data_IF_641571089988
#
_entry.id   IF_641571089988
#
_cell.length_a   1.000
_cell.length_b   1.000
_cell.length_c   1.000
_cell.angle_alpha   90.00
_cell.angle_beta   90.00
_cell.angle_gamma   90.00
#
_symmetry.space_group_name_H-M   'P 1'
#
loop_
_entity.id
_entity.type
_entity.pdbx_description
1 polymer ?
#
# COMPACT_ATOMS: atom_id res chain seq x y z
N UNK A 1 -17.39 17.36 8.24
CA UNK A 1 -16.28 17.94 7.29
C UNK A 1 -15.35 16.44 6.62
N UNK A 2 -15.41 16.28 5.42
CA UNK A 2 -14.65 14.94 4.67
C UNK A 2 -13.53 16.10 4.30
N UNK A 3 -12.40 15.54 4.45
CA UNK A 3 -11.32 16.32 4.04
C UNK A 3 -10.57 15.05 3.07
N UNK A 4 -10.47 15.86 1.60
CA UNK A 4 -10.49 15.20 0.42
C UNK A 4 -9.20 15.73 -0.25
N UNK A 5 -8.27 15.11 -0.63
CA UNK A 5 -7.23 15.19 -1.97
C UNK A 5 -7.55 14.74 -2.79
N UNK A 6 -6.56 13.40 -3.32
CA UNK A 6 -7.05 13.35 -4.90
C UNK A 6 -8.39 12.04 -4.93
N UNK A 7 -8.96 11.76 -3.53
CA UNK A 7 -10.05 11.06 -4.08
C UNK A 7 -9.84 9.70 -4.23
N UNK A 8 -8.47 9.22 -4.37
CA UNK A 8 -7.73 7.98 -4.55
C UNK A 8 -8.23 6.74 -2.98
N UNK A 9 -8.62 6.91 -2.45
CA UNK A 9 -8.48 5.85 -1.36
C UNK A 9 -9.81 5.18 -1.98
N UNK A 10 -9.49 3.37 -1.52
CA UNK A 10 -10.49 2.45 -2.03
C UNK A 10 -11.29 2.26 -0.51
N UNK A 11 -11.62 2.62 0.59
CA UNK A 11 -12.50 2.12 1.16
C UNK A 11 -12.98 3.38 1.74
N UNK A 12 -13.87 4.28 1.00
CA UNK A 12 -14.48 5.34 1.26
C UNK A 12 -14.22 6.76 1.94
N UNK A 13 -12.60 6.59 2.81
CA UNK A 13 -12.62 7.36 3.24
C UNK A 13 -12.48 9.06 3.29
N UNK A 14 -12.72 9.30 2.16
CA UNK A 14 -12.68 10.68 1.71
C UNK A 14 -14.25 10.81 0.72
N UNK A 15 -15.26 10.06 0.80
CA UNK A 15 -16.68 10.16 0.11
C UNK A 15 -17.32 10.47 0.92
N UNK A 16 -18.55 11.79 0.72
CA UNK A 16 -19.01 12.32 1.53
C UNK A 16 -20.69 11.47 1.21
N UNK A 17 -20.75 10.83 2.35
CA UNK A 17 -22.11 9.58 2.30
C UNK A 17 -23.52 10.54 2.80
N UNK A 18 -23.44 11.33 3.79
CA UNK A 18 -24.61 11.43 4.60
C UNK A 18 -24.95 13.22 4.10
N UNK A 19 -24.74 13.87 2.83
CA UNK A 19 -24.55 15.50 2.86
C UNK A 19 -23.54 16.14 3.55
N UNK A 20 -22.32 15.24 4.52
CA UNK A 20 -21.42 16.11 4.57
C UNK A 20 -20.44 17.60 3.52
N UNK A 21 -19.98 18.21 4.24
CA UNK A 21 -19.10 19.55 3.34
C UNK A 21 -17.80 18.82 3.22
N UNK A 22 -17.56 18.92 1.84
CA UNK A 22 -16.24 18.18 1.48
C UNK A 22 -15.26 19.38 1.39
N UNK A 23 -14.38 18.87 2.37
CA UNK A 23 -12.78 20.14 2.69
C UNK A 23 -11.61 19.42 1.59
N UNK A 24 -11.74 20.08 -0.06
CA UNK A 24 -10.68 20.05 -1.05
C UNK A 24 -9.33 20.83 -0.50
N UNK A 25 -8.28 19.84 -0.42
CA UNK A 25 -7.09 20.06 0.08
C UNK A 25 -6.20 20.15 -0.95
N UNK A 26 -6.68 19.81 -2.34
CA UNK A 26 -5.51 20.61 -3.60
C UNK A 26 -4.94 21.50 -4.13
N UNK A 27 -5.65 22.50 -3.43
CA UNK A 27 -4.77 24.09 -3.56
C UNK A 27 -3.60 24.42 -2.75
N UNK A 28 -3.64 23.37 -1.15
CA UNK A 28 -2.37 23.41 -0.86
C UNK A 28 -0.88 22.87 -1.27
N UNK A 29 -0.72 23.61 -2.36
CA UNK A 29 0.35 23.09 -3.90
C UNK A 29 1.28 23.45 -3.50
N UNK A 30 2.38 24.06 -2.08
CA UNK A 30 3.75 24.46 -1.90
C UNK A 30 4.18 23.60 -1.78
N UNK A 31 5.60 23.82 -2.34
CA UNK A 31 6.76 23.14 -2.19
C UNK A 31 7.92 23.83 -1.96
N UNK A 32 8.47 23.19 -1.05
CA UNK A 32 9.71 24.27 -0.75
C UNK A 32 11.12 24.13 -1.33
N UNK A 33 12.44 24.59 -1.64
CA UNK A 33 13.28 23.77 -2.28
C UNK A 33 14.01 22.68 -0.91
N UNK A 34 14.26 21.62 -2.17
CA UNK A 34 14.84 20.47 -0.97
C UNK A 34 16.01 20.93 -0.63
N UNK A 35 16.03 20.61 0.96
CA UNK A 35 16.82 20.35 2.08
C UNK A 35 18.48 19.41 1.59
N UNK A 36 19.26 19.74 0.78
CA UNK A 36 20.63 18.94 0.43
C UNK A 36 20.78 18.19 1.81
N UNK A 37 21.16 18.73 2.73
CA UNK A 37 21.95 18.55 3.94
C UNK A 37 20.91 17.40 4.77
N UNK A 38 19.69 18.08 4.93
CA UNK A 38 18.72 17.19 5.54
C UNK A 38 18.29 15.92 4.72
N UNK A 39 18.41 16.00 3.67
CA UNK A 39 17.80 14.79 2.39
C UNK A 39 15.85 15.27 2.97
N UNK A 40 15.73 16.35 3.03
CA UNK A 40 14.62 16.95 3.26
C UNK A 40 13.74 17.92 2.45
N UNK A 41 12.27 17.98 2.48
CA UNK A 41 11.60 18.67 1.53
C UNK A 41 10.31 19.16 2.70
N UNK A 42 9.69 20.44 2.31
CA UNK A 42 8.27 20.59 3.16
C UNK A 42 7.40 20.82 2.21
N UNK A 43 6.42 20.23 2.03
CA UNK A 43 5.07 20.05 0.96
C UNK A 43 3.72 20.57 1.52
N UNK A 44 3.09 20.67 0.75
CA UNK A 44 1.35 21.18 0.99
C UNK A 44 0.83 19.83 1.12
N UNK A 45 -0.21 19.70 1.58
CA UNK A 45 -1.11 18.69 1.58
C UNK A 45 -1.72 18.34 -0.25
N UNK A 46 -1.68 19.04 -0.66
CA UNK A 46 -2.29 18.87 -1.96
C UNK A 46 -1.43 19.02 -3.05
N UNK A 47 -0.18 18.75 -2.66
CA UNK A 47 0.75 18.23 -3.75
C UNK A 47 0.61 16.81 -3.85
N UNK A 48 0.71 16.59 -5.50
CA UNK A 48 0.42 14.70 -6.22
C UNK A 48 1.86 14.19 -5.43
N UNK A 49 2.05 13.11 -5.64
CA UNK A 49 3.02 12.71 -5.75
C UNK A 49 3.90 12.32 -6.97
N UNK A 50 3.30 12.49 -7.79
CA UNK A 50 4.07 12.30 -8.75
C UNK A 50 5.00 13.59 -9.01
N UNK A 51 4.51 14.76 -8.75
CA UNK A 51 5.12 16.43 -8.21
C UNK A 51 5.95 16.12 -7.20
N UNK A 52 5.70 15.67 -5.92
CA UNK A 52 6.94 15.57 -5.33
C UNK A 52 7.92 14.62 -5.44
N UNK A 53 8.06 13.03 -6.16
CA UNK A 53 9.10 12.52 -7.02
C UNK A 53 9.49 13.25 -7.94
N UNK A 54 9.39 14.42 -8.95
CA UNK A 54 9.85 14.96 -9.69
C UNK A 54 10.47 15.98 -9.41
N UNK A 55 10.02 16.78 -8.43
CA UNK A 55 11.04 17.69 -7.41
C UNK A 55 12.11 16.90 -6.79
N UNK A 56 12.10 15.70 -6.24
CA UNK A 56 12.96 15.15 -5.59
C UNK A 56 14.13 14.66 -6.68
N UNK A 57 13.42 14.22 -7.57
CA UNK A 57 14.48 13.96 -8.59
C UNK A 57 15.23 14.85 -9.29
N UNK A 58 14.42 16.31 -9.15
CA UNK A 58 15.39 17.71 -9.72
C UNK A 58 16.58 17.80 -8.65
N UNK A 59 16.69 17.11 -7.86
CA UNK A 59 17.34 17.64 -6.55
C UNK A 59 18.47 16.27 -6.09
N UNK A 60 18.47 14.71 -6.93
CA UNK A 60 19.03 14.17 -7.12
C UNK A 60 18.94 13.10 -6.03
N UNK A 61 17.72 13.27 -5.50
CA UNK A 61 17.21 12.29 -4.62
C UNK A 61 15.92 11.76 -5.07
N UNK A 62 15.65 11.09 -4.22
CA UNK A 62 13.92 10.08 -4.36
C UNK A 62 13.00 10.52 -3.51
N UNK A 63 11.74 10.00 -3.49
CA UNK A 63 10.78 9.97 -2.60
C UNK A 63 10.73 8.52 -2.08
N UNK A 64 10.89 7.79 -1.18
CA UNK A 64 10.71 6.64 -0.45
C UNK A 64 9.39 5.87 -0.83
N UNK A 65 7.76 6.67 -0.48
CA UNK A 65 6.74 5.70 -1.31
C UNK A 65 6.10 6.04 -2.55
N UNK A 66 6.57 5.16 -3.07
CA UNK A 66 5.52 4.76 -4.36
C UNK A 66 4.27 3.88 -4.85
N UNK A 67 3.14 3.96 -5.68
CA UNK A 67 1.89 3.88 -5.82
C UNK A 67 1.88 4.20 -7.12
N UNK A 68 0.75 3.08 -7.20
CA UNK A 68 0.03 3.41 -8.65
C UNK A 68 -1.14 4.80 -9.18
N UNK A 69 -1.60 5.16 -8.17
CA UNK A 69 -2.26 6.40 -8.20
C UNK A 69 -1.52 7.68 -8.27
N UNK A 70 -0.10 7.85 -8.33
CA UNK A 70 0.98 8.88 -8.04
C UNK A 70 0.28 9.90 -8.99
N UNK A 71 -0.09 10.45 -10.16
CA UNK A 71 -0.66 11.55 -10.42
C UNK A 71 -1.37 12.04 -9.76
N UNK A 72 -2.55 11.15 -9.17
CA UNK A 72 -3.78 12.43 -8.43
C UNK A 72 -3.74 11.83 -6.53
N UNK A 73 -3.36 11.00 -6.22
CA UNK A 73 -2.83 10.80 -4.79
C UNK A 73 -1.97 12.13 -4.19
N UNK A 74 -2.47 12.64 -3.14
CA UNK A 74 -2.03 14.37 -2.53
C UNK A 74 -1.17 13.49 -1.02
N UNK A 75 0.18 14.25 -1.08
CA UNK A 75 1.02 13.93 0.18
C UNK A 75 -0.02 14.51 1.69
N UNK A 76 -1.23 14.70 1.42
CA UNK A 76 -1.93 14.92 2.85
C UNK A 76 -2.74 13.77 2.75
N UNK A 77 -3.26 13.29 2.04
CA UNK A 77 -4.03 11.76 1.98
C UNK A 77 -3.40 10.62 2.01
N UNK A 78 -2.40 10.30 1.71
CA UNK A 78 -1.34 9.84 2.10
C UNK A 78 -0.96 9.63 3.20
N UNK A 79 -0.60 10.37 3.83
CA UNK A 79 -0.13 10.32 5.35
C UNK A 79 -1.71 10.33 5.94
N UNK A 80 -2.99 10.95 5.73
CA UNK A 80 -3.87 10.32 6.38
C UNK A 80 -4.11 9.15 6.52
N UNK A 81 -3.77 8.13 5.22
CA UNK A 81 -4.44 6.67 5.08
C UNK A 81 -3.08 5.98 5.62
N UNK A 82 -1.59 6.48 5.99
CA UNK A 82 -0.22 6.10 5.97
C UNK A 82 -0.52 5.11 4.74
N UNK A 83 -0.54 5.39 3.10
CA UNK A 83 0.51 4.91 2.52
C UNK A 83 1.49 3.84 2.62
N UNK A 84 1.63 2.75 1.54
CA UNK A 84 2.41 2.10 1.54
C UNK A 84 3.36 2.39 0.21
N UNK A 85 3.02 1.23 -0.50
CA UNK A 85 3.56 1.06 -1.85
C UNK A 85 4.71 0.08 -2.03
N UNK A 86 5.34 0.55 -3.48
CA UNK A 86 5.87 -0.69 -3.82
C UNK A 86 7.32 -1.01 -3.11
N UNK A 87 7.50 0.00 -2.93
CA UNK A 87 9.66 0.34 -1.84
C UNK A 87 8.76 0.00 -0.36
N UNK A 88 7.91 -0.20 -0.19
CA UNK A 88 7.34 -0.48 1.66
C UNK A 88 9.01 -1.44 2.24
N UNK A 89 9.04 -2.63 1.56
CA UNK A 89 10.17 -3.55 2.23
C UNK A 89 11.92 -2.49 2.63
N UNK A 90 11.89 -1.26 1.48
CA UNK A 90 13.41 -0.54 1.58
C UNK A 90 12.87 0.58 2.32
N UNK A 91 11.84 1.33 2.37
CA UNK A 91 11.80 2.44 2.93
C UNK A 91 10.92 2.77 3.65
N UNK A 92 10.02 1.90 4.21
CA UNK A 92 8.95 1.64 4.85
C UNK A 92 7.47 2.88 4.35
N UNK A 93 6.41 2.83 4.95
CA UNK A 93 5.39 3.54 4.24
C UNK A 93 5.36 5.42 4.74
N UNK A 94 4.17 6.11 4.62
CA UNK A 94 4.06 7.45 4.61
C UNK A 94 4.71 7.68 5.95
N UNK A 95 4.42 7.04 7.34
CA UNK A 95 4.58 7.30 8.51
C UNK A 95 6.06 7.64 8.63
N UNK A 96 6.99 6.86 8.23
CA UNK A 96 8.37 6.08 8.22
C UNK A 96 8.95 7.65 7.40
N UNK A 97 8.14 8.00 6.72
CA UNK A 97 8.82 9.45 5.10
C UNK A 97 8.34 10.83 6.53
N UNK A 98 7.49 10.82 7.62
CA UNK A 98 7.09 12.14 7.87
C UNK A 98 8.05 11.93 9.29
N UNK A 99 8.80 13.72 8.78
CA UNK A 99 9.42 14.17 9.90
C UNK A 99 9.34 15.31 11.04
N UNK A 100 7.93 15.87 10.15
CA UNK A 100 6.76 17.08 11.17
C UNK A 100 5.75 17.42 10.00
N UNK A 101 4.80 17.83 10.48
CA UNK A 101 3.36 18.34 10.24
C UNK A 101 2.96 19.14 10.55
N UNK A 102 1.58 20.06 9.70
CA UNK A 102 1.16 21.43 10.35
C UNK A 102 -0.09 20.65 9.97
N UNK A 103 -1.20 20.70 10.96
CA UNK A 103 -2.80 20.33 10.91
C UNK A 103 -3.53 21.51 11.86
N UNK A 104 -4.79 21.05 10.90
CA UNK A 104 -5.84 22.30 11.95
C UNK A 104 -6.76 20.72 12.38
N UNK A 105 -6.83 21.43 13.86
CA UNK A 105 -7.68 20.61 14.53
C UNK A 105 -9.32 20.92 14.62
N UNK A 106 -10.45 20.37 14.53
CA UNK A 106 -11.88 20.47 14.46
C UNK A 106 -12.00 21.97 15.19
N UNK A 107 -11.74 22.46 16.04
CA UNK A 107 -11.72 23.93 16.57
C UNK A 107 -11.28 24.89 15.79
N UNK A 108 -10.44 24.36 14.93
CA UNK A 108 -10.16 25.74 14.40
C UNK A 108 -8.16 26.04 14.46
N UNK A 109 -7.95 25.35 15.46
CA UNK A 109 -6.64 25.72 16.20
C UNK A 109 -5.31 25.05 15.07
N UNK A 110 -4.38 25.29 14.79
CA UNK A 110 -3.47 25.54 14.04
C UNK A 110 -2.42 24.74 14.90
N UNK A 111 -1.75 23.43 14.81
CA UNK A 111 -1.00 22.93 15.53
C UNK A 111 0.21 22.42 14.31
N UNK A 112 1.24 22.86 14.76
CA UNK A 112 2.90 22.94 13.55
C UNK A 112 4.27 22.29 14.09
N UNK A 113 4.73 21.50 13.64
CA UNK A 113 5.99 21.28 13.57
C UNK A 113 6.83 20.76 12.39
N UNK A 114 7.20 21.76 11.77
CA UNK A 114 7.78 21.43 10.60
C UNK A 114 9.56 21.38 10.77
N UNK A 115 10.34 21.38 11.92
CA UNK A 115 11.44 21.70 11.81
C UNK A 115 12.40 20.31 11.30
N UNK A 116 11.58 18.83 11.58
CA UNK A 116 12.36 17.98 10.70
C UNK A 116 13.56 17.41 11.20
N UNK A 117 14.00 17.90 12.55
CA UNK A 117 14.45 17.04 13.36
C UNK A 117 14.81 15.86 13.46
N UNK A 118 16.10 14.84 13.40
CA UNK A 118 16.10 13.19 13.08
C UNK A 118 15.39 12.76 14.40
N UNK A 119 16.06 13.64 15.72
CA UNK A 119 16.04 13.27 17.13
C UNK A 119 14.97 14.24 17.38
N UNK A 120 13.84 13.97 17.97
CA UNK A 120 13.18 14.83 18.92
C UNK A 120 11.89 14.25 20.14
N UNK A 121 12.48 14.52 21.36
CA UNK A 121 12.18 13.43 22.27
C UNK A 121 10.92 14.68 23.25
N UNK A 122 10.72 15.84 22.78
CA UNK A 122 10.19 17.07 23.21
C UNK A 122 8.43 16.96 23.18
N UNK A 123 8.01 16.06 23.98
CA UNK A 123 6.63 15.58 24.33
C UNK A 123 6.36 13.90 23.37
N UNK A 124 4.92 14.26 22.99
CA UNK A 124 3.61 13.24 22.76
C UNK A 124 4.07 13.61 21.13
N UNK A 125 4.73 12.37 20.00
CA UNK A 125 3.95 12.18 18.70
C UNK A 125 3.05 12.03 17.85
N UNK A 126 2.65 13.69 18.44
CA UNK A 126 1.44 13.98 17.46
C UNK A 126 1.12 13.66 16.03
N UNK A 127 2.57 13.61 15.26
CA UNK A 127 2.69 13.36 14.13
C UNK A 127 2.18 12.44 13.63
N UNK A 128 2.91 11.06 14.24
CA UNK A 128 2.95 9.81 14.12
C UNK A 128 1.12 9.22 14.57
N UNK A 129 0.69 10.51 15.97
CA UNK A 129 -0.91 9.60 16.09
C UNK A 129 -2.04 9.86 14.51
N UNK A 130 -1.44 11.29 13.88
CA UNK A 130 -2.03 11.65 12.46
C UNK A 130 -1.99 10.62 11.36
N UNK A 131 -0.69 10.28 11.43
CA UNK A 131 -0.51 9.07 9.95
C UNK A 131 -1.35 8.14 10.28
N UNK A 132 -2.47 7.30 9.57
CA UNK A 132 -3.14 6.83 9.26
C UNK A 132 -4.73 6.82 9.97
N UNK A 133 -4.13 8.59 10.21
CA UNK A 133 -6.18 8.59 11.31
C UNK A 133 -7.63 9.30 10.48
N UNK A 134 -6.81 8.89 8.73
CA UNK A 134 -8.10 9.08 8.13
C UNK A 134 -9.24 10.25 7.92
N UNK A 135 -8.29 11.33 8.40
CA UNK A 135 -8.64 12.74 9.18
C UNK A 135 -10.14 13.28 9.97
N UNK A 136 -9.83 11.76 10.43
CA UNK A 136 -10.81 11.83 11.62
C UNK A 136 -10.65 12.78 12.98
N UNK A 137 -8.66 12.82 13.38
CA UNK A 137 -8.32 13.78 14.22
C UNK A 137 -8.40 14.77 13.57
N UNK A 138 -7.70 15.27 12.97
CA UNK A 138 -7.08 16.83 12.33
C UNK A 138 -7.37 16.87 10.63
N UNK A 139 -7.11 17.88 9.99
CA UNK A 139 -7.00 18.17 8.71
C UNK A 139 -5.58 18.74 8.28
N UNK A 140 -4.47 17.70 7.91
CA UNK A 140 -2.89 17.86 7.39
C UNK A 140 -3.34 18.61 6.60
N UNK A 141 -2.31 19.44 6.63
CA UNK A 141 -2.24 21.34 5.86
C UNK A 141 -0.59 21.30 5.10
N UNK A 142 0.09 20.39 5.81
CA UNK A 142 1.80 20.51 5.61
C UNK A 142 2.62 19.62 6.33
N UNK A 143 3.13 18.90 5.31
CA UNK A 143 4.09 17.95 5.87
C UNK A 143 6.05 18.14 5.44
N UNK A 144 6.81 17.93 6.60
CA UNK A 144 7.94 17.67 5.89
C UNK A 144 8.54 16.34 5.83
N UNK A 145 8.86 16.10 4.63
CA UNK A 145 9.17 14.79 4.50
C UNK A 145 10.74 14.32 4.06
N UNK A 146 11.12 13.30 4.92
CA UNK A 146 12.34 12.44 4.34
C UNK A 146 12.41 12.20 2.64
N UNK A 147 13.37 12.44 2.08
CA UNK A 147 13.73 12.33 0.67
C UNK A 147 14.79 11.08 1.42
N UNK A 148 14.87 10.23 0.23
CA UNK A 148 15.57 8.77 -0.11
C UNK A 148 17.18 8.98 -1.42
N UNK A 149 18.14 8.82 -1.37
CA UNK A 149 19.05 7.90 -2.01
C UNK A 149 18.08 7.71 -3.33
N UNK A 150 18.52 8.48 -4.94
CA UNK A 150 17.79 8.07 -6.05
C UNK A 150 18.91 7.00 -6.45
N UNK A 151 18.46 5.77 -6.42
CA UNK A 151 19.03 4.84 -7.19
C UNK A 151 19.04 4.38 -8.80
N UNK A 152 19.70 4.84 -8.91
CA UNK A 152 20.17 4.93 -10.92
C UNK A 152 19.95 2.87 -11.30
N UNK A 153 20.78 2.38 -10.69
CA UNK A 153 21.12 1.25 -10.93
C UNK A 153 20.20 0.10 -10.36
N UNK A 154 19.45 -0.42 -11.60
CA UNK A 154 18.51 -1.81 -10.73
C UNK A 154 18.70 -2.72 -11.96
N UNK A 155 18.11 -3.94 -11.52
CA UNK A 155 18.01 -5.08 -11.90
C UNK A 155 16.23 -5.83 -10.96
N UNK A 156 16.13 -6.29 -12.44
CA UNK A 156 14.43 -6.93 -12.03
C UNK A 156 14.65 -8.59 -12.80
N UNK A 157 14.10 -9.25 -12.34
CA UNK A 157 13.58 -10.25 -12.59
C UNK A 157 12.41 -11.18 -12.19
N UNK A 158 12.32 -11.95 -13.25
CA UNK A 158 10.85 -12.61 -13.28
C UNK A 158 11.14 -13.95 -13.12
N UNK A 159 11.00 -14.83 -11.68
CA UNK A 159 11.35 -15.90 -11.13
C UNK A 159 9.83 -16.75 -11.53
N UNK A 160 9.72 -18.16 -11.77
CA UNK A 160 8.34 -18.80 -11.79
C UNK A 160 8.69 -20.20 -10.87
N UNK A 161 7.71 -20.42 -10.55
CA UNK A 161 7.75 -21.69 -10.01
C UNK A 161 6.16 -23.06 -9.69
N UNK A 162 6.24 -23.96 -9.30
CA UNK A 162 5.30 -24.63 -9.40
C UNK A 162 4.28 -24.79 -8.13
N UNK A 163 5.52 -24.17 -6.95
CA UNK A 163 4.08 -23.93 -5.82
C UNK A 163 4.13 -22.81 -5.31
N UNK A 164 2.98 -22.10 -4.44
CA UNK A 164 3.35 -20.37 -4.26
C UNK A 164 4.12 -20.72 -2.90
N UNK A 165 4.23 -21.92 -2.05
CA UNK A 165 5.27 -22.16 -0.88
C UNK A 165 6.52 -22.34 -1.26
N UNK A 166 7.07 -22.54 -2.76
CA UNK A 166 8.32 -21.97 -3.04
C UNK A 166 8.65 -21.07 -3.27
N UNK A 167 7.75 -20.00 -4.03
CA UNK A 167 7.97 -18.72 -4.19
C UNK A 167 7.41 -17.99 -2.56
N UNK A 168 7.34 -18.27 -1.93
CA UNK A 168 7.48 -17.48 -0.87
C UNK A 168 8.85 -18.00 0.21
N UNK A 169 9.08 -19.09 0.16
CA UNK A 169 10.22 -19.33 0.66
C UNK A 169 11.69 -18.41 0.29
N UNK A 170 11.49 -17.99 -1.33
CA UNK A 170 12.38 -18.14 -2.05
C UNK A 170 12.52 -16.18 -1.71
N UNK A 171 11.15 -15.68 -1.17
CA UNK A 171 11.50 -14.34 -0.75
C UNK A 171 12.40 -14.24 0.48
N UNK A 172 12.13 -14.80 1.27
CA UNK A 172 12.88 -14.95 2.51
C UNK A 172 14.39 -15.49 2.41
N UNK A 173 14.54 -16.11 0.99
CA UNK A 173 16.21 -16.36 0.68
C UNK A 173 16.83 -15.26 0.32
N UNK A 174 16.11 -14.48 -0.65
CA UNK A 174 16.37 -13.32 -1.24
C UNK A 174 16.48 -12.39 -0.30
N UNK A 175 15.75 -11.92 0.56
CA UNK A 175 15.76 -11.43 1.39
C UNK A 175 17.20 -11.24 2.01
N UNK A 176 17.44 -12.37 2.73
CA UNK A 176 19.20 -12.63 3.62
C UNK A 176 20.33 -12.46 2.73
N UNK A 177 20.23 -12.91 1.68
CA UNK A 177 21.18 -12.94 0.02
C UNK A 177 21.37 -11.70 -0.35
N UNK A 178 20.59 -10.72 -0.38
CA UNK A 178 20.66 -9.60 -1.46
C UNK A 178 20.10 -8.08 -0.51
N UNK A 179 21.40 -7.77 -0.09
CA UNK A 179 21.24 -6.39 0.27
C UNK A 179 20.71 -5.28 -0.23
N UNK A 180 21.00 -5.16 -1.71
CA UNK A 180 19.88 -4.24 -2.55
C UNK A 180 18.49 -4.40 -2.96
N UNK A 181 18.05 -5.68 -2.47
CA UNK A 181 16.78 -5.58 -2.79
C UNK A 181 15.49 -4.75 -2.35
N UNK A 182 14.86 -3.83 -3.28
CA UNK A 182 13.95 -2.90 -3.40
C UNK A 182 12.46 -3.67 -2.88
N UNK A 183 12.33 -4.57 -3.77
CA UNK A 183 10.62 -4.52 -4.20
C UNK A 183 10.95 -6.58 -4.26
N UNK A 184 9.47 -7.25 -3.82
CA UNK A 184 9.47 -8.70 -4.18
C UNK A 184 7.85 -8.96 -4.21
N UNK A 185 6.73 -9.29 -5.78
CA UNK A 185 5.64 -9.15 -5.79
C UNK A 185 5.48 -10.03 -6.23
N UNK A 186 4.40 -10.91 -5.59
CA UNK A 186 3.98 -11.97 -6.00
C UNK A 186 2.69 -12.19 -6.91
N UNK A 187 2.42 -13.09 -7.77
CA UNK A 187 1.12 -12.79 -8.56
C UNK A 187 1.07 -14.67 -9.03
N UNK A 188 -0.30 -14.98 -9.26
CA UNK A 188 -0.49 -16.31 -9.69
C UNK A 188 -0.85 -16.26 -10.74
N UNK A 189 -0.50 -17.67 -11.63
CA UNK A 189 -0.96 -17.63 -13.42
C UNK A 189 -1.93 -17.44 -13.58
N UNK A 190 -2.94 -17.58 -13.15
CA UNK A 190 -4.62 -17.49 -13.17
C UNK A 190 -4.52 -15.79 -13.78
N UNK A 191 -3.58 -14.39 -12.92
CA UNK A 191 -3.79 -13.42 -13.03
C UNK A 191 -2.67 -13.15 -14.07
N UNK A 192 -1.59 -14.07 -13.93
CA UNK A 192 -0.29 -13.35 -15.64
C UNK A 192 -1.39 -13.53 -16.62
N UNK A 193 -2.36 -14.98 -16.98
CA UNK A 193 -2.88 -15.31 -18.33
C UNK A 193 -3.99 -14.06 -18.10
N UNK A 194 -4.45 -13.67 -17.43
CA UNK A 194 -5.80 -12.67 -17.55
C UNK A 194 -4.76 -11.53 -18.03
N UNK A 195 -3.86 -10.75 -17.48
CA UNK A 195 -3.09 -9.62 -17.74
C UNK A 195 -2.50 -9.88 -19.01
N UNK A 196 -1.73 -10.98 -19.66
CA UNK A 196 -1.56 -12.00 -20.67
C UNK A 196 -2.43 -11.17 -21.89
N UNK A 197 -3.74 -11.95 -22.04
CA UNK A 197 -5.38 -12.11 -22.52
C UNK A 197 -5.73 -10.60 -23.07
N UNK A 198 -5.76 -10.20 -21.85
CA UNK A 198 -7.05 -8.77 -21.99
C UNK A 198 -6.11 -7.77 -22.17
N UNK A 199 -4.39 -7.48 -22.17
CA UNK A 199 -4.12 -6.52 -22.48
C UNK A 199 -2.96 -6.43 -24.11
N UNK A 200 -3.11 -7.68 -24.17
CA UNK A 200 -2.10 -8.07 -25.27
C UNK A 200 -0.55 -8.45 -25.33
N UNK A 201 -0.35 -8.61 -23.50
CA UNK A 201 1.35 -8.95 -23.47
C UNK A 201 1.54 -10.36 -24.02
N UNK A 202 3.17 -9.83 -24.71
CA UNK A 202 3.90 -11.41 -24.75
C UNK A 202 3.87 -12.15 -23.32
N UNK A 203 3.43 -13.92 -23.51
CA UNK A 203 3.85 -14.39 -22.17
C UNK A 203 5.19 -14.36 -22.06
N UNK A 204 5.61 -14.32 -20.82
CA UNK A 204 7.14 -14.25 -20.10
C UNK A 204 7.55 -15.58 -20.17
N UNK A 205 7.15 -17.03 -19.96
CA UNK A 205 7.67 -18.28 -20.11
C UNK A 205 6.89 -19.04 -21.54
N UNK A 206 7.37 -19.78 -21.95
CA UNK A 206 6.55 -20.42 -22.79
C UNK A 206 5.34 -21.46 -22.03
N UNK A 207 5.86 -22.12 -21.21
CA UNK A 207 4.73 -22.72 -19.93
C UNK A 207 4.09 -21.60 -19.11
N UNK A 208 2.77 -22.09 -18.39
CA UNK A 208 2.40 -21.03 -17.50
C UNK A 208 2.61 -22.24 -16.14
N UNK A 209 3.02 -21.21 -14.87
CA UNK A 209 3.13 -21.66 -13.47
C UNK A 209 2.26 -21.30 -13.15
N UNK A 210 2.15 -21.86 -11.48
CA UNK A 210 1.81 -21.93 -10.44
C UNK A 210 1.35 -20.45 -10.04
N UNK A 211 2.77 -19.76 -9.58
CA UNK A 211 3.34 -18.70 -8.81
C UNK A 211 4.42 -18.29 -9.74
N UNK A 212 4.25 -16.54 -9.88
CA UNK A 212 5.49 -16.02 -10.26
C UNK A 212 5.80 -14.69 -9.26
N UNK A 213 7.06 -14.72 -8.92
CA UNK A 213 7.76 -13.44 -7.86
C UNK A 213 8.30 -12.59 -9.26
N UNK A 214 8.27 -11.32 -8.98
CA UNK A 214 8.60 -10.32 -9.60
C UNK A 214 9.49 -9.54 -8.14
N UNK A 215 11.21 -9.85 -8.55
CA UNK A 215 11.78 -9.15 -7.69
C UNK A 215 12.88 -7.80 -8.36
N UNK A 216 13.02 -6.87 -7.95
CA UNK A 216 13.38 -5.71 -8.29
C UNK A 216 14.79 -5.21 -6.75
N UNK A 217 15.97 -4.91 -7.74
CA UNK A 217 17.01 -4.82 -6.80
C UNK A 217 16.94 -3.26 -7.20
N UNK A 218 17.77 -2.48 -6.01
CA UNK A 218 18.25 -0.74 -6.74
C UNK A 218 19.41 -0.75 -6.09
N UNK A 219 20.41 -0.03 -6.38
CA UNK A 219 21.98 0.26 -5.88
C UNK A 219 22.47 1.71 -6.39
N UNK A 220 23.43 2.05 -5.79
CA UNK A 220 24.31 2.86 -6.37
C UNK A 220 25.48 2.37 -7.50
N UNK A 221 25.85 0.96 -7.91
CA UNK A 221 26.32 -0.43 -8.13
C UNK A 221 25.42 -0.89 -8.57
N UNK A 222 25.58 -1.37 -10.32
CA UNK A 222 24.67 -2.18 -10.86
C UNK A 222 24.39 -3.63 -9.44
N UNK A 223 23.45 -3.65 -9.48
CA UNK A 223 23.12 -5.40 -9.07
C UNK A 223 22.55 -5.85 -9.70
N UNK A 224 23.01 -6.03 -10.56
CA UNK A 224 22.56 -7.40 -11.52
C UNK A 224 23.30 -8.55 -11.35
N UNK A 225 24.55 -8.76 -11.23
CA UNK A 225 25.46 -9.76 -10.47
C UNK A 225 25.08 -10.20 -9.19
N UNK A 226 24.08 -9.51 -8.53
CA UNK A 226 24.25 -9.70 -7.06
C UNK A 226 22.97 -11.06 -7.06
N UNK A 227 21.84 -10.00 -8.06
CA UNK A 227 20.73 -10.42 -7.60
C UNK A 227 20.80 -12.27 -8.53
N UNK A 228 21.31 -12.10 -9.78
CA UNK A 228 21.59 -13.43 -11.09
C UNK A 228 22.50 -14.71 -9.58
N UNK A 229 23.16 -13.83 -8.87
CA UNK A 229 24.23 -15.13 -7.84
C UNK A 229 22.89 -15.55 -7.12
N UNK A 230 22.43 -14.50 -6.41
CA UNK A 230 21.26 -15.22 -5.62
C UNK A 230 19.97 -15.89 -5.71
N UNK A 231 19.65 -15.71 -7.10
CA UNK A 231 18.22 -16.24 -8.03
C UNK A 231 18.86 -18.01 -8.44
N UNK A 232 20.45 -17.88 -8.63
CA UNK A 232 21.17 -18.91 -8.84
C UNK A 232 21.43 -20.19 -7.52
N UNK A 233 20.99 -19.77 -6.86
CA UNK A 233 20.91 -20.74 -5.58
C UNK A 233 19.76 -20.57 -5.22
N UNK A 234 18.34 -20.91 -6.06
CA UNK A 234 16.95 -20.99 -5.48
C UNK A 234 16.56 -22.44 -5.89
N UNK A 235 16.22 -23.11 -4.69
CA UNK A 235 16.51 -24.90 -5.03
C UNK A 235 14.93 -25.20 -5.62
N UNK A 236 14.53 -24.33 -6.07
CA UNK A 236 13.23 -24.74 -6.56
C UNK A 236 12.34 -23.49 -7.34
N UNK A 237 13.42 -22.93 -8.19
CA UNK A 237 12.92 -22.40 -9.29
C UNK A 237 12.80 -23.24 -10.23
N UNK A 238 11.81 -22.74 -11.48
CA UNK A 238 11.43 -23.73 -12.99
C UNK A 238 11.94 -23.00 -13.86
N UNK A 239 11.85 -21.65 -13.85
CA UNK A 239 11.94 -20.81 -14.94
C UNK A 239 12.49 -19.44 -14.34
N UNK A 240 13.42 -18.19 -15.28
CA UNK A 240 13.70 -17.32 -14.81
C UNK A 240 13.93 -16.04 -16.02
N UNK A 241 13.41 -15.19 -15.84
CA UNK A 241 13.95 -13.95 -16.63
C UNK A 241 14.53 -12.60 -16.07
N UNK A 242 15.46 -12.97 -16.35
CA UNK A 242 16.64 -11.26 -16.06
C UNK A 242 15.63 -9.88 -16.80
N UNK A 243 15.62 -9.30 -16.74
CA UNK A 243 15.54 -7.84 -17.62
C UNK A 243 17.07 -7.04 -18.17
N UNK A 244 17.16 -7.02 -19.48
CA UNK A 244 17.89 -6.21 -19.67
C UNK A 244 17.21 -4.94 -19.45
N UNK A 245 18.06 -3.75 -19.43
CA UNK A 245 17.15 -1.96 -19.16
C UNK A 245 16.16 -2.00 -19.74
N UNK A 246 16.24 -2.41 -21.18
CA UNK A 246 14.60 -2.36 -21.98
C UNK A 246 13.73 -3.14 -21.57
N UNK A 247 13.29 -4.30 -21.14
CA UNK A 247 12.38 -4.95 -21.11
C UNK A 247 12.46 -4.80 -19.80
N UNK A 248 12.71 -4.02 -18.36
CA UNK A 248 12.57 -3.90 -16.89
C UNK A 248 10.38 -3.06 -17.11
N UNK A 249 10.37 -2.29 -17.52
CA UNK A 249 8.78 -2.09 -17.71
C UNK A 249 8.00 -2.96 -18.03
N UNK A 250 8.36 -4.25 -19.16
CA UNK A 250 7.51 -4.76 -19.51
C UNK A 250 7.05 -5.99 -18.22
N UNK A 251 8.45 -6.47 -17.46
CA UNK A 251 8.48 -7.48 -16.29
C UNK A 251 7.23 -6.68 -15.33
N UNK A 252 7.59 -5.04 -15.36
CA UNK A 252 6.83 -4.62 -14.06
C UNK A 252 5.12 -4.67 -14.75
N UNK A 253 4.97 -4.47 -16.07
CA UNK A 253 3.68 -4.63 -16.69
C UNK A 253 2.62 -5.56 -16.16
N UNK A 254 3.79 -6.99 -16.39
CA UNK A 254 2.82 -8.24 -15.57
C UNK A 254 2.38 -7.92 -14.26
N UNK A 255 2.88 -7.38 -13.03
CA UNK A 255 2.86 -6.76 -11.83
C UNK A 255 1.45 -5.90 -11.90
N UNK A 256 2.04 -4.89 -12.21
CA UNK A 256 1.04 -3.52 -12.19
C UNK A 256 -0.28 -3.60 -12.79
N UNK A 257 -0.44 -4.14 -13.91
CA UNK A 257 -1.72 -4.56 -14.72
C UNK A 257 -2.56 -5.02 -14.09
N UNK A 258 -2.26 -6.05 -12.92
CA UNK A 258 -3.56 -6.56 -12.88
C UNK A 258 -4.59 -6.19 -12.58
N UNK A 259 -4.85 -5.14 -11.67
CA UNK A 259 -5.95 -4.30 -11.42
C UNK A 259 -6.70 -3.66 -12.99
N UNK A 260 -6.07 -3.60 -13.53
CA UNK A 260 -6.51 -3.16 -15.08
C UNK A 260 -7.20 -4.56 -15.62
N UNK A 261 -6.65 -5.13 -16.30
CA UNK A 261 -7.13 -6.43 -16.53
C UNK A 261 -8.15 -7.08 -15.75
N UNK A 262 -7.93 -7.50 -14.31
CA UNK A 262 -9.36 -7.99 -13.48
C UNK A 262 -10.77 -7.06 -13.46
N UNK A 263 -10.56 -5.49 -13.56
CA UNK A 263 -11.78 -4.84 -14.00
C UNK A 263 -12.25 -5.03 -15.30
N UNK A 264 -11.69 -5.80 -16.44
CA UNK A 264 -12.15 -6.07 -17.55
C UNK A 264 -13.12 -7.08 -17.66
N UNK A 265 -12.56 -7.58 -16.28
CA UNK A 265 -13.84 -9.18 -15.97
C UNK A 265 -14.75 -8.71 -15.72
N UNK A 266 -15.12 -7.84 -14.74
CA UNK A 266 -16.24 -7.07 -14.08
C UNK A 266 -15.42 -6.08 -12.45
N UNK A 267 -16.80 -5.21 -11.85
CA UNK A 267 -16.23 -4.74 -10.64
C UNK A 267 -15.62 -5.61 -9.67
N UNK A 268 -14.38 -5.87 -9.45
CA UNK A 268 -13.83 -6.44 -8.07
C UNK A 268 -14.43 -5.95 -6.75
N UNK A 269 -14.63 -7.08 -5.42
CA UNK A 269 -14.68 -6.67 -4.31
C UNK A 269 -13.16 -6.44 -4.21
N UNK A 270 -12.84 -5.36 -3.16
CA UNK A 270 -11.01 -5.09 -3.16
C UNK A 270 -10.66 -5.49 -1.67
N UNK A 271 -10.34 -6.12 -1.57
CA UNK A 271 -9.70 -6.34 -0.07
C UNK A 271 -8.32 -6.50 -0.25
N UNK A 272 -7.35 -6.02 1.28
CA UNK A 272 -5.96 -5.35 1.19
C UNK A 272 -5.65 -5.93 2.43
N UNK A 273 -4.78 -7.00 2.64
CA UNK A 273 -4.48 -7.81 3.61
C UNK A 273 -3.23 -7.79 3.99
N UNK A 274 -2.72 -8.08 5.39
CA UNK A 274 -1.49 -8.55 5.69
C UNK A 274 -1.21 -9.91 6.65
N UNK A 275 -0.93 -10.69 6.09
CA UNK A 275 -0.46 -12.13 6.75
C UNK A 275 0.76 -12.07 7.56
N UNK A 276 0.99 -12.83 8.63
CA UNK A 276 2.23 -13.28 9.28
C UNK A 276 2.95 -14.24 8.42
N UNK A 277 4.50 -14.03 7.87
CA UNK A 277 5.14 -14.38 6.83
C UNK A 277 4.85 -15.65 6.66
N UNK A 278 4.67 -16.79 7.45
CA UNK A 278 4.48 -18.17 7.97
C UNK A 278 3.10 -18.61 7.65
N UNK A 279 1.98 -17.68 7.25
CA UNK A 279 0.94 -18.26 7.10
C UNK A 279 0.37 -17.44 5.84
N UNK A 280 1.33 -16.99 4.78
CA UNK A 280 0.89 -16.20 3.84
C UNK A 280 0.59 -17.74 2.42
N UNK A 281 1.62 -18.44 2.51
CA UNK A 281 1.15 -19.59 1.49
C UNK A 281 -0.31 -20.50 2.01
N UNK A 282 -0.49 -20.67 3.37
CA UNK A 282 -1.76 -21.16 3.49
C UNK A 282 -2.75 -20.00 2.99
N UNK A 283 -2.99 -18.96 3.39
CA UNK A 283 -3.58 -18.08 3.16
C UNK A 283 -3.55 -18.20 1.45
N UNK A 284 -2.97 -17.70 0.67
CA UNK A 284 -3.24 -17.68 -0.84
C UNK A 284 -4.33 -19.01 -1.37
N UNK A 285 -3.36 -19.96 -1.37
CA UNK A 285 -3.95 -21.33 -1.37
C UNK A 285 -5.39 -21.70 -0.61
N UNK A 286 -6.01 -20.98 0.54
CA UNK A 286 -6.81 -21.63 0.94
C UNK A 286 -8.12 -20.68 0.29
N UNK A 287 -7.76 -19.01 0.18
CA UNK A 287 -8.75 -18.43 -0.02
C UNK A 287 -10.02 -18.37 -1.21
N UNK A 288 -9.23 -19.19 -2.48
CA UNK A 288 -10.27 -19.09 -3.41
C UNK A 288 -11.10 -20.20 -3.31
N UNK A 289 -11.17 -21.35 -2.28
CA UNK A 289 -11.77 -22.24 -1.86
C UNK A 289 -13.19 -21.86 -1.16
N UNK A 290 -12.36 -20.94 0.47
CA UNK A 290 -13.25 -20.37 1.17
C UNK A 290 -14.11 -19.03 0.24
N UNK A 291 -13.55 -18.64 -0.83
CA UNK A 291 -14.62 -17.62 -1.77
C UNK A 291 -15.92 -18.91 -2.22
N UNK A 292 -15.45 -19.85 -3.20
CA UNK A 292 -15.77 -20.71 -3.74
C UNK A 292 -17.00 -20.97 -3.10
N UNK A 293 -16.80 -21.46 -1.71
CA UNK A 293 -18.16 -22.04 -0.45
C UNK A 293 -19.21 -20.85 -0.35
N UNK A 294 -18.70 -19.57 -0.40
CA UNK A 294 -19.81 -18.92 0.05
C UNK A 294 -20.13 -17.73 -1.34
N UNK A 295 -19.36 -18.07 -2.03
CA UNK A 295 -20.06 -17.11 -3.47
C UNK A 295 -19.55 -17.97 -4.59
N UNK A 296 -20.91 -19.17 -5.17
CA UNK A 296 -20.34 -20.27 -6.41
C UNK A 296 -20.35 -19.60 -7.61
N UNK A 297 -19.38 -19.59 -8.10
CA UNK A 297 -18.61 -19.10 -9.39
C UNK A 297 -18.08 -17.90 -9.46
N UNK A 298 -18.21 -17.14 -8.15
CA UNK A 298 -17.06 -16.06 -7.86
C UNK A 298 -15.68 -16.91 -8.55
N UNK A 299 -14.53 -15.52 -8.72
CA UNK A 299 -13.18 -15.77 -8.88
C UNK A 299 -12.55 -15.17 -8.31
N UNK A 300 -11.66 -15.29 -7.88
CA UNK A 300 -10.23 -15.23 -6.86
C UNK A 300 -8.93 -14.69 -7.51
N UNK A 301 -8.42 -13.08 -7.51
CA UNK A 301 -6.97 -13.02 -7.76
C UNK A 301 -6.07 -12.20 -7.06
N UNK A 302 -5.39 -13.31 -6.94
CA UNK A 302 -4.41 -12.78 -5.63
C UNK A 302 -2.92 -12.82 -6.08
N UNK A 303 -2.72 -11.43 -5.74
CA UNK A 303 -1.11 -10.82 -5.92
C UNK A 303 -0.80 -9.45 -5.02
N UNK A 304 0.49 -9.43 -4.75
CA UNK A 304 0.83 -8.25 -3.53
C UNK A 304 2.53 -8.30 -2.96
N UNK A 305 2.89 -7.61 -2.31
CA UNK A 305 3.83 -7.01 -1.50
C UNK A 305 4.37 -8.46 -1.09
N UNK A 306 4.65 -9.46 -1.25
CA UNK A 306 4.91 -10.78 -0.39
C UNK A 306 6.41 -10.77 0.65
N UNK A 307 7.22 -9.31 0.50
CA UNK A 307 8.06 -9.29 1.13
C UNK A 307 7.79 -8.73 3.02
N UNK A 308 6.48 -8.08 2.82
CA UNK A 308 6.19 -7.57 3.70
C UNK A 308 4.45 -8.28 4.38
N UNK A 309 4.22 -8.92 3.69
CA UNK A 309 3.27 -9.89 3.75
C UNK A 309 1.93 -9.40 3.37
N UNK A 310 1.99 -8.02 2.74
CA UNK A 310 0.56 -7.76 2.08
C UNK A 310 0.38 -8.78 0.70
N UNK A 311 -1.40 -8.90 0.64
CA UNK A 311 -1.78 -9.51 -0.23
C UNK A 311 -2.99 -8.57 -0.42
N UNK A 312 -3.16 -8.39 -1.94
CA UNK A 312 -4.74 -8.17 -2.11
C UNK A 312 -4.90 -9.25 -2.90
N UNK A 313 -6.65 -9.24 -2.08
CA UNK A 313 -7.67 -10.27 -2.67
C UNK A 313 -8.85 -9.91 -3.50
N UNK A 314 -8.62 -9.65 -4.75
CA UNK A 314 -9.78 -9.31 -6.01
C UNK A 314 -10.88 -10.13 -6.24
N UNK A 315 -11.76 -10.01 -5.80
CA UNK A 315 -13.04 -10.85 -5.79
C UNK A 315 -13.49 -10.41 -7.00
N UNK A 316 -14.21 -10.95 -8.40
CA UNK A 316 -15.15 -10.74 -9.41
C UNK A 316 -16.40 -11.75 -9.59
N UNK A 317 -17.75 -11.20 -9.41
CA UNK A 317 -18.80 -12.50 -9.99
C UNK A 317 -19.99 -11.76 -8.56
N UNK A 318 -19.62 -11.64 -7.42
CA UNK A 318 -20.46 -11.18 -6.66
C UNK A 318 -20.93 -9.82 -6.94
N UNK A 319 -22.58 -9.58 -6.10
CA UNK A 319 -23.07 -8.24 -6.41
C UNK A 319 -22.02 -7.07 -5.62
N UNK A 320 -21.75 -5.63 -5.98
CA UNK A 320 -21.14 -4.76 -5.58
C UNK A 320 -21.68 -5.05 -3.87
N UNK A 321 -23.11 -4.98 -3.59
CA UNK A 321 -23.37 -5.19 -2.30
C UNK A 321 -23.42 -6.65 -1.52
N UNK A 322 -22.97 -7.60 -2.15
CA UNK A 322 -23.10 -8.49 -1.82
C UNK A 322 -22.07 -9.09 -0.59
N UNK A 323 -21.69 -8.50 0.49
CA UNK A 323 -20.14 -8.49 1.26
C UNK A 323 -19.66 -10.17 1.97
N UNK A 324 -20.41 -11.21 1.61
CA UNK A 324 -20.15 -12.57 1.92
C UNK A 324 -18.99 -13.22 1.83
N UNK A 325 -18.33 -12.70 0.57
CA UNK A 325 -17.00 -12.95 0.23
C UNK A 325 -16.32 -12.51 0.63
N UNK A 326 -16.42 -10.65 1.49
CA UNK A 326 -15.48 -9.98 2.24
C UNK A 326 -15.37 -10.37 3.52
N UNK A 327 -16.42 -10.99 3.99
CA UNK A 327 -16.67 -11.25 5.55
C UNK A 327 -16.27 -12.15 5.68
N UNK A 328 -15.91 -13.61 4.98
CA UNK A 328 -15.53 -14.76 4.72
C UNK A 328 -14.09 -14.32 4.66
N UNK A 329 -13.35 -13.96 4.12
CA UNK A 329 -12.09 -13.70 3.77
C UNK A 329 -11.37 -13.25 5.07
N UNK A 330 -11.63 -11.77 5.36
CA UNK A 330 -11.75 -10.69 6.62
C UNK A 330 -11.66 -11.55 8.21
N UNK A 331 -12.72 -12.88 8.29
CA UNK A 331 -12.64 -13.96 9.15
C UNK A 331 -11.37 -14.34 8.85
N UNK A 332 -11.09 -14.71 8.20
CA UNK A 332 -10.35 -16.32 7.97
C UNK A 332 -8.78 -15.28 8.17
N UNK A 333 -8.51 -14.15 7.60
CA UNK A 333 -7.20 -13.36 8.01
C UNK A 333 -7.31 -13.39 9.44
N UNK A 334 -8.31 -12.79 10.42
CA UNK A 334 -8.05 -12.52 11.86
C UNK A 334 -7.88 -13.58 12.20
N UNK A 335 -8.13 -14.94 11.69
CA UNK A 335 -8.07 -16.42 12.40
C UNK A 335 -6.80 -16.81 12.44
N UNK A 336 -6.05 -15.95 10.97
CA UNK A 336 -4.97 -16.39 10.97
C UNK A 336 -3.65 -15.77 11.53
N UNK A 337 -4.22 -14.31 12.65
CA UNK A 337 -3.47 -13.09 13.11
C UNK A 337 -3.18 -12.13 11.95
N UNK A 338 -3.51 -12.28 11.12
CA UNK A 338 -3.76 -11.23 9.51
C UNK A 338 -3.94 -9.98 10.24
N UNK A 339 -4.10 -8.58 9.62
CA UNK A 339 -4.86 -7.37 9.25
C UNK A 339 -5.85 -7.50 8.11
N UNK A 340 -6.57 -7.02 8.70
CA UNK A 340 -7.79 -6.85 7.61
C UNK A 340 -7.74 -5.88 6.65
N UNK A 341 -6.68 -4.91 7.25
CA UNK A 341 -6.11 -3.90 6.18
C UNK A 341 -4.68 -3.38 6.40
N UNK A 342 -3.97 -3.86 5.11
CA UNK A 342 -2.23 -3.56 5.10
C UNK A 342 -2.18 -1.99 5.05
N UNK A 343 -2.63 -1.32 3.43
CA UNK A 343 -2.26 -0.29 3.25
C UNK A 343 -3.80 0.83 3.40
N UNK A 344 -4.99 0.09 2.89
CA UNK A 344 -6.07 0.73 2.23
C UNK A 344 -6.52 1.62 3.07
N UNK A 345 -6.09 1.32 4.57
CA UNK A 345 -7.05 1.78 5.41
C UNK A 345 -8.69 1.25 5.90
N UNK A 346 -9.30 1.37 7.16
CA UNK A 346 -10.53 0.95 7.27
C UNK A 346 -11.83 1.64 6.40
N UNK A 347 -11.97 3.11 6.73
CA UNK A 347 -12.62 3.77 6.20
C UNK A 347 -14.15 3.90 6.10
N UNK A 348 -15.06 4.13 5.35
CA UNK A 348 -16.49 3.67 5.73
C UNK A 348 -16.70 2.04 5.54
N UNK A 349 -15.80 1.32 4.60
CA UNK A 349 -15.97 -0.01 3.97
C UNK A 349 -15.91 -1.30 5.19
N UNK A 350 -14.96 -1.14 5.90
CA UNK A 350 -14.45 -1.90 7.12
C UNK A 350 -14.39 -1.82 7.96
N UNK A 351 -15.48 -0.75 8.53
CA UNK A 351 -15.28 -0.39 9.81
C UNK A 351 -16.38 -1.13 10.79
N UNK A 352 -17.37 -1.96 9.83
CA UNK A 352 -18.41 -3.16 10.20
C UNK A 352 -17.35 -4.44 11.06
N UNK A 353 -16.00 -4.45 10.62
CA UNK A 353 -14.99 -5.36 10.69
C UNK A 353 -13.97 -5.03 11.44
N UNK A 354 -13.78 -4.24 11.92
CA UNK A 354 -12.29 -3.76 12.87
C UNK A 354 -12.94 -4.30 13.92
N UNK A 355 -13.79 -5.13 14.93
CA UNK A 355 -13.52 -5.87 15.86
C UNK A 355 -12.74 -7.50 15.64
N UNK A 356 -13.05 -7.48 14.41
CA UNK A 356 -11.75 -8.91 13.76
C UNK A 356 -10.34 -8.72 14.33
N UNK A 357 -10.11 -7.24 14.20
CA UNK A 357 -8.61 -7.05 14.60
C UNK A 357 -8.18 -6.18 15.33
N UNK A 358 -9.44 -5.38 16.61
CA UNK A 358 -9.08 -4.55 17.85
C UNK A 358 -10.38 -5.05 18.74
N UNK A 359 -9.50 -5.10 19.72
CA UNK A 359 -10.47 -5.46 21.15
C UNK A 359 -11.30 -4.25 21.44
N UNK A 360 -12.33 -4.87 22.37
CA UNK A 360 -13.10 -3.31 22.63
C UNK A 360 -12.38 -2.42 23.43
N UNK A 361 -11.34 -2.56 23.91
CA UNK A 361 -10.30 -1.48 24.91
C UNK A 361 -9.62 -0.55 23.96
N UNK A 362 -9.05 -1.20 23.02
CA UNK A 362 -8.92 -0.71 21.69
C UNK A 362 -9.74 0.89 21.04
N UNK A 363 -10.55 0.21 21.04
CA UNK A 363 -11.90 0.84 20.35
C UNK A 363 -12.38 1.56 21.30
N UNK A 364 -12.55 1.92 22.41
CA UNK A 364 -12.91 2.88 23.08
C UNK A 364 -11.37 3.60 23.30
N UNK A 365 -10.20 3.44 23.56
CA UNK A 365 -9.19 4.42 23.62
C UNK A 365 -9.16 5.11 22.57
N UNK A 366 -9.41 4.47 20.99
CA UNK A 366 -9.85 5.33 19.59
C UNK A 366 -10.71 6.31 20.05
N UNK A 367 -11.97 6.04 20.21
CA UNK A 367 -12.93 6.54 20.49
C UNK A 367 -12.62 8.12 21.16
N UNK A 368 -12.05 7.92 22.81
CA UNK A 368 -11.38 8.56 23.93
C UNK A 368 -10.06 10.06 22.94
N UNK A 369 -9.33 9.16 22.29
CA UNK A 369 -8.62 9.86 21.40
C UNK A 369 -9.23 10.90 20.47
N UNK A 370 -10.21 10.37 19.76
CA UNK A 370 -11.59 11.24 18.53
C UNK A 370 -12.13 12.33 19.66
N UNK A 371 -12.76 12.18 20.87
CA UNK A 371 -13.54 13.04 21.48
C UNK A 371 -12.61 14.00 21.91
N UNK A 372 -11.20 13.94 22.27
CA UNK A 372 -10.48 14.59 23.02
C UNK A 372 -9.81 15.69 22.24
N UNK A 373 -9.64 15.16 20.61
CA UNK A 373 -9.33 16.37 19.43
C UNK A 373 -10.49 16.41 18.45
N UNK A 374 -11.61 15.64 18.78
CA UNK A 374 -12.93 16.59 18.21
C UNK A 374 -14.42 16.12 18.90
N UNK A 375 -14.40 16.99 19.84
CA UNK A 375 -15.44 16.98 20.51
C UNK A 375 -17.18 16.47 20.22
N UNK A 376 -16.92 17.65 19.28
CA UNK A 376 -18.35 18.13 18.06
C UNK A 376 -18.44 17.07 16.78
N UNK A 377 -17.61 16.00 16.73
CA UNK A 377 -17.92 15.10 16.00
C UNK A 377 -17.53 15.91 14.44
N UNK A 378 -17.21 16.79 14.34
CA UNK A 378 -17.17 17.58 12.85
C UNK A 378 -16.38 16.95 11.99
N UNK A 379 -14.88 16.24 12.38
CA UNK A 379 -13.67 15.64 11.29
C UNK A 379 -14.57 14.15 11.06
N UNK A 380 -14.87 14.11 9.72
CA UNK A 380 -14.63 12.83 9.17
C UNK A 380 -16.21 11.65 10.05
N UNK A 381 -16.61 11.89 10.22
CA UNK A 381 -18.25 11.54 11.14
C UNK A 381 -18.04 9.78 11.06
N UNK A 382 -18.27 9.58 9.88
CA UNK A 382 -18.41 8.52 9.97
C UNK A 382 -17.50 7.11 9.48
N UNK A 383 -15.95 7.00 9.57
CA UNK A 383 -14.91 6.62 9.07
C UNK A 383 -14.12 6.12 9.94
N UNK A 384 -13.60 5.16 9.96
CA UNK A 384 -12.56 4.42 11.11
C UNK A 384 -13.10 3.86 12.44
N UNK A 385 -14.34 4.41 12.93
CA UNK A 385 -14.47 4.15 14.06
C UNK A 385 -16.14 3.58 13.64
N UNK A 386 -16.74 2.05 14.26
CA UNK A 386 -18.07 2.05 14.08
C UNK A 386 -19.05 2.90 14.86
N UNK A 387 -19.97 3.15 14.46
CA UNK A 387 -21.06 3.46 15.11
C UNK A 387 -21.26 2.73 16.57
N UNK A 388 -22.07 4.24 17.17
CA UNK A 388 -22.15 3.99 18.61
C UNK A 388 -23.30 2.63 18.64
N UNK A 389 -23.19 1.64 19.57
CA UNK A 389 -24.51 0.64 20.06
C UNK A 389 -25.20 1.38 20.44
#
# INVERSE_FOLDING_TARGET
VVPQGGNTGLVGGSVPLQGEVVLSLRRLEALSAVDQAAGQVTVGAGVTLARLQDHAGAAGLAFGVDLGARDSATVGGMIATNAGGLHFLRFGGMRDQVQGLEAVLADGTIIRHLDGLWKDNTGYDWGRLLCGSEGTLAVITAARLRLVPAYAERAVALLAFMHVTDAIDAVWELRRAVDSLAAAELFLGSGLELVCERLDLPKPFPETHQAYLLVECAGKADPTDELAAAVAQLGRLVDAAVADPGRRQLLWAYRERHPEAINLVGPPHKLDVTLPAARIAEFVEQVPSIVSEVAPGARCWLFGHVADGNIHVNITGPAPDDEASDEAVLAYVASLGGSISAEHGIGTAKKAWLHLNRSPAEVALFRAIKSALDPEGVLNPHVLLPDAP
#
